data_IF_344388160259
#
_entry.id   IF_344388160259
#
_cell.length_a   1.000
_cell.length_b   1.000
_cell.length_c   1.000
_cell.angle_alpha   90.00
_cell.angle_beta   90.00
_cell.angle_gamma   90.00
#
_symmetry.space_group_name_H-M   'P 1'
#
loop_
_entity.id
_entity.type
_entity.pdbx_description
1 polymer ?
#
# COMPACT_ATOMS: atom_id res chain seq x y z
N UNK A 1 34.27 30.84 -28.56
CA UNK A 1 33.18 31.62 -29.00
C UNK A 1 32.99 30.79 -30.17
N UNK A 2 34.06 30.52 -30.96
CA UNK A 2 33.28 29.98 -32.77
C UNK A 2 32.85 28.41 -32.92
N UNK A 3 33.50 28.11 -31.37
CA UNK A 3 32.62 26.39 -31.84
C UNK A 3 31.12 26.48 -31.47
N UNK A 4 30.75 27.42 -30.45
CA UNK A 4 29.11 27.52 -30.18
C UNK A 4 28.33 28.32 -31.51
N UNK A 5 29.08 29.20 -31.95
CA UNK A 5 28.68 29.81 -33.47
C UNK A 5 28.46 28.60 -34.43
N UNK A 6 29.43 27.84 -34.73
CA UNK A 6 29.67 26.98 -35.63
C UNK A 6 28.46 25.54 -35.44
N UNK A 7 28.27 25.24 -34.43
CA UNK A 7 27.36 24.40 -33.51
C UNK A 7 25.79 24.97 -34.18
N UNK A 8 25.55 26.01 -34.00
CA UNK A 8 24.57 26.56 -33.91
C UNK A 8 24.29 26.76 -35.82
N UNK A 9 25.01 27.55 -36.64
CA UNK A 9 24.87 27.21 -37.80
C UNK A 9 24.74 25.72 -37.93
N UNK A 10 25.22 24.90 -37.90
CA UNK A 10 25.16 23.26 -38.32
C UNK A 10 23.44 22.90 -38.34
N UNK A 11 23.23 23.20 -37.12
CA UNK A 11 21.78 23.17 -36.48
C UNK A 11 21.27 23.87 -37.21
N UNK A 12 21.28 24.92 -37.91
CA UNK A 12 20.20 25.81 -38.53
C UNK A 12 20.48 25.26 -39.89
N UNK A 13 22.08 24.68 -40.47
CA UNK A 13 21.54 23.93 -41.61
C UNK A 13 20.56 22.80 -41.40
N UNK A 14 20.63 21.97 -40.40
CA UNK A 14 19.60 20.58 -40.37
C UNK A 14 18.56 21.20 -40.59
N UNK A 15 18.02 22.25 -39.64
CA UNK A 15 16.65 22.53 -38.99
C UNK A 15 15.94 22.89 -40.79
N UNK A 16 17.01 23.64 -41.54
CA UNK A 16 16.15 24.11 -43.11
C UNK A 16 15.97 22.66 -43.95
N UNK A 17 17.30 22.12 -43.73
CA UNK A 17 17.44 20.64 -44.54
C UNK A 17 15.79 20.04 -44.18
N UNK A 18 15.83 19.55 -42.86
CA UNK A 18 14.00 18.96 -42.26
C UNK A 18 13.02 20.23 -42.70
N UNK A 19 12.96 21.41 -42.99
CA UNK A 19 11.52 22.01 -43.39
C UNK A 19 11.54 22.08 -44.60
N UNK A 20 12.43 21.69 -45.65
CA UNK A 20 12.68 21.38 -46.98
C UNK A 20 12.37 19.67 -47.06
N UNK A 21 12.40 19.06 -46.58
CA UNK A 21 11.99 17.58 -46.44
C UNK A 21 10.58 17.24 -46.28
N UNK A 22 10.42 17.64 -45.03
CA UNK A 22 9.09 17.44 -44.37
C UNK A 22 7.93 18.29 -44.98
N UNK A 23 7.97 20.21 -45.46
CA UNK A 23 7.42 20.31 -46.20
C UNK A 23 6.30 21.66 -44.62
N UNK A 24 6.92 21.06 -43.19
CA UNK A 24 6.77 21.53 -42.28
C UNK A 24 7.88 23.36 -42.21
N UNK A 25 6.36 23.98 -41.73
CA UNK A 25 7.01 26.09 -42.13
C UNK A 25 7.30 26.51 -40.65
N UNK A 26 6.87 25.98 -39.43
CA UNK A 26 7.12 26.01 -38.06
C UNK A 26 8.29 25.56 -37.09
N UNK A 27 9.02 25.57 -36.23
CA UNK A 27 9.64 25.01 -35.72
C UNK A 27 8.96 24.25 -34.61
N UNK A 28 7.99 25.03 -34.45
CA UNK A 28 6.86 24.48 -33.62
C UNK A 28 6.14 23.31 -33.81
N UNK A 29 5.71 23.09 -35.20
CA UNK A 29 4.89 21.76 -35.83
C UNK A 29 6.27 20.97 -36.01
N UNK A 30 7.42 21.23 -35.95
CA UNK A 30 8.49 20.07 -35.69
C UNK A 30 8.68 19.48 -34.61
N UNK A 31 8.50 20.52 -33.65
CA UNK A 31 8.50 19.95 -32.09
C UNK A 31 7.60 19.35 -31.92
N UNK A 32 6.27 19.38 -32.13
CA UNK A 32 4.76 18.58 -31.71
C UNK A 32 4.66 17.59 -32.85
N UNK A 33 5.16 17.28 -33.94
CA UNK A 33 5.39 16.48 -34.85
C UNK A 33 6.29 15.32 -34.08
N UNK A 34 7.21 15.62 -33.12
CA UNK A 34 8.60 14.89 -33.00
C UNK A 34 8.13 14.45 -31.53
N UNK A 35 7.01 15.35 -30.92
CA UNK A 35 6.67 14.57 -29.21
C UNK A 35 5.35 13.71 -29.97
N UNK A 36 4.91 14.08 -30.67
CA UNK A 36 3.75 12.97 -31.12
C UNK A 36 4.02 11.70 -31.73
N UNK A 37 5.17 11.51 -32.22
CA UNK A 37 6.09 10.45 -32.59
C UNK A 37 6.53 9.89 -31.82
N UNK A 38 7.14 10.66 -30.60
CA UNK A 38 7.30 10.22 -29.60
C UNK A 38 6.39 9.23 -28.52
N UNK A 39 5.35 9.74 -28.77
CA UNK A 39 4.56 9.33 -27.61
C UNK A 39 3.92 8.23 -28.01
N UNK A 40 3.71 8.00 -29.80
CA UNK A 40 3.24 6.77 -30.34
C UNK A 40 4.35 5.53 -30.42
N UNK A 41 5.85 6.51 -30.36
CA UNK A 41 6.61 5.28 -29.79
C UNK A 41 7.04 4.29 -28.09
N UNK A 42 6.49 5.33 -27.78
CA UNK A 42 6.38 5.08 -26.14
C UNK A 42 4.91 4.13 -26.14
N UNK A 43 3.77 4.24 -27.11
CA UNK A 43 2.59 3.30 -26.94
C UNK A 43 3.04 1.64 -27.39
N UNK A 44 4.09 1.97 -28.53
CA UNK A 44 4.19 0.60 -29.46
C UNK A 44 4.81 -0.07 -28.00
N UNK A 45 5.89 0.65 -27.48
CA UNK A 45 7.29 0.27 -26.85
C UNK A 45 5.83 -0.87 -25.40
N UNK A 46 5.49 0.01 -25.22
CA UNK A 46 4.57 -0.73 -24.31
C UNK A 46 3.31 -1.65 -24.65
N UNK A 47 3.09 -1.87 -25.99
CA UNK A 47 2.42 -2.67 -26.61
C UNK A 47 2.89 -3.80 -26.49
N UNK A 48 4.31 -3.83 -26.96
CA UNK A 48 5.06 -4.19 -27.26
C UNK A 48 5.51 -5.52 -25.88
N UNK A 49 5.80 -4.87 -24.90
CA UNK A 49 5.85 -5.50 -23.54
C UNK A 49 4.07 -6.55 -23.46
N UNK A 50 3.09 -5.72 -23.48
CA UNK A 50 2.22 -6.52 -23.29
C UNK A 50 1.39 -7.53 -23.75
N UNK A 51 2.35 -7.65 -25.22
CA UNK A 51 2.30 -8.96 -26.05
C UNK A 51 3.72 -9.92 -25.88
N UNK A 52 4.31 -9.42 -25.12
CA UNK A 52 5.57 -10.54 -24.86
C UNK A 52 5.00 -11.10 -23.20
N UNK A 53 4.14 -10.14 -22.23
CA UNK A 53 4.07 -10.82 -21.57
C UNK A 53 2.58 -11.59 -21.80
N UNK A 54 1.69 -11.27 -22.78
CA UNK A 54 0.64 -12.41 -23.46
C UNK A 54 1.13 -13.65 -24.15
N UNK A 55 2.32 -13.30 -24.56
CA UNK A 55 3.02 -14.63 -25.30
C UNK A 55 3.62 -15.87 -23.81
N UNK A 56 3.95 -15.10 -22.99
CA UNK A 56 4.67 -15.91 -21.50
C UNK A 56 3.82 -16.32 -20.98
N UNK A 57 2.13 -15.67 -20.91
CA UNK A 57 0.92 -16.72 -20.33
C UNK A 57 0.44 -17.66 -21.12
N UNK A 58 0.64 -17.82 -22.39
CA UNK A 58 0.10 -18.89 -23.95
C UNK A 58 0.60 -19.79 -23.32
N UNK A 59 2.53 -19.80 -23.56
CA UNK A 59 3.46 -20.23 -23.32
C UNK A 59 2.92 -21.28 -22.05
N UNK A 60 2.74 -20.69 -20.75
CA UNK A 60 2.48 -21.18 -19.83
C UNK A 60 1.20 -21.92 -20.10
N UNK A 61 0.40 -21.74 -20.30
CA UNK A 61 -0.71 -22.41 -20.38
C UNK A 61 -1.09 -23.57 -21.35
N UNK A 62 -0.46 -23.58 -22.54
CA UNK A 62 0.09 -24.56 -23.55
C UNK A 62 0.96 -25.71 -22.69
N UNK A 63 1.90 -25.28 -21.77
CA UNK A 63 2.59 -26.34 -20.90
C UNK A 63 2.18 -26.97 -19.83
N UNK A 64 0.77 -26.01 -19.29
CA UNK A 64 0.00 -26.96 -18.36
C UNK A 64 -0.80 -27.96 -19.52
N UNK A 65 -1.45 -27.28 -20.23
CA UNK A 65 -2.57 -28.65 -21.42
C UNK A 65 -1.30 -29.86 -21.81
N UNK A 66 -0.40 -29.56 -21.79
CA UNK A 66 0.51 -30.79 -22.51
C UNK A 66 0.90 -31.74 -21.43
N UNK A 67 1.21 -31.05 -20.14
CA UNK A 67 1.19 -31.94 -18.79
C UNK A 67 -0.15 -33.09 -18.51
N UNK A 68 -1.48 -32.10 -18.76
CA UNK A 68 -2.74 -32.55 -18.72
C UNK A 68 -2.80 -33.88 -19.44
N UNK A 69 -2.96 -33.74 -20.91
CA UNK A 69 -2.66 -34.37 -22.23
C UNK A 69 -1.78 -35.46 -21.35
N UNK A 70 -0.49 -35.27 -21.17
CA UNK A 70 0.50 -36.67 -20.68
C UNK A 70 0.19 -37.30 -19.79
N UNK A 71 -0.59 -36.52 -18.81
CA UNK A 71 -0.96 -37.31 -17.87
C UNK A 71 -2.46 -38.16 -17.88
N UNK A 72 -2.96 -38.06 -19.46
CA UNK A 72 -4.18 -38.50 -19.45
C UNK A 72 -4.04 -39.80 -21.01
N UNK A 73 -2.76 -39.32 -21.32
CA UNK A 73 -1.99 -40.29 -22.07
C UNK A 73 -1.47 -41.39 -21.42
N UNK A 74 -1.21 -41.00 -20.11
CA UNK A 74 -0.22 -42.27 -19.42
C UNK A 74 -1.57 -43.12 -18.58
N UNK A 75 -2.61 -42.35 -18.43
CA UNK A 75 -3.47 -42.99 -17.75
C UNK A 75 -4.64 -43.77 -18.71
N UNK A 76 -4.23 -43.51 -19.81
CA UNK A 76 -5.15 -44.25 -20.83
C UNK A 76 -4.42 -45.73 -21.13
N UNK A 77 -2.93 -45.61 -21.01
CA UNK A 77 -1.91 -46.58 -21.27
C UNK A 77 -1.81 -47.54 -19.73
N UNK A 78 -2.17 -47.25 -18.63
CA UNK A 78 -2.10 -47.49 -17.43
C UNK A 78 -2.87 -49.05 -17.63
N UNK A 79 -2.68 -50.12 -17.18
CA UNK A 79 -3.37 -51.38 -16.85
C UNK A 79 -4.25 -51.03 -15.85
N UNK A 80 -5.33 -51.76 -15.72
CA UNK A 80 -6.02 -51.97 -14.93
C UNK A 80 -6.13 -51.61 -13.01
N UNK A 81 -5.16 -52.26 -12.84
CA UNK A 81 -3.82 -52.58 -11.90
C UNK A 81 -3.95 -50.78 -11.52
N UNK A 82 -3.59 -50.26 -12.29
CA UNK A 82 -2.77 -48.71 -12.20
C UNK A 82 -3.50 -47.56 -12.25
N UNK A 83 -5.08 -48.19 -12.56
CA UNK A 83 -6.35 -47.13 -12.60
C UNK A 83 -6.52 -47.68 -10.94
N UNK A 84 -6.88 -48.95 -10.70
CA UNK A 84 -6.87 -49.38 -9.53
C UNK A 84 -6.13 -48.10 -8.13
N UNK A 85 -5.09 -48.07 -8.40
CA UNK A 85 -4.40 -47.12 -7.75
C UNK A 85 -4.53 -46.19 -6.96
N UNK A 86 -4.93 -45.71 -8.90
CA UNK A 86 -5.22 -43.97 -8.69
C UNK A 86 -6.71 -43.82 -8.27
N UNK A 87 -7.57 -44.56 -8.48
CA UNK A 87 -9.18 -44.78 -8.24
C UNK A 87 -8.92 -44.79 -6.28
N UNK A 88 -8.12 -45.39 -5.73
CA UNK A 88 -8.33 -45.61 -4.06
C UNK A 88 -7.04 -44.56 -3.63
N UNK A 89 -6.28 -43.65 -3.95
CA UNK A 89 -5.54 -42.57 -3.86
C UNK A 89 -6.78 -41.07 -3.77
N UNK A 90 -7.99 -41.28 -5.09
CA UNK A 90 -8.66 -40.36 -4.84
C UNK A 90 -10.09 -40.54 -3.91
N UNK A 91 -10.07 -41.64 -3.91
CA UNK A 91 -11.53 -42.35 -2.55
C UNK A 91 -10.84 -41.81 -1.29
N UNK A 92 -8.92 -41.98 -1.10
CA UNK A 92 -8.89 -41.37 -0.13
C UNK A 92 -8.73 -40.02 0.17
N UNK A 93 -8.08 -39.47 -0.57
CA UNK A 93 -8.13 -37.92 -0.69
C UNK A 93 -9.70 -37.24 -0.43
N UNK A 94 -10.28 -38.04 -0.77
CA UNK A 94 -11.79 -37.18 -1.09
C UNK A 94 -12.36 -37.40 0.55
N UNK A 95 -12.13 -38.70 1.16
CA UNK A 95 -12.25 -39.21 2.58
C UNK A 95 -11.65 -38.42 3.71
N UNK A 96 -10.20 -37.77 3.07
CA UNK A 96 -9.61 -37.10 4.08
C UNK A 96 -10.51 -35.55 3.83
N UNK A 97 -10.82 -35.23 2.93
CA UNK A 97 -11.30 -33.66 2.62
C UNK A 97 -12.66 -33.81 3.28
N UNK A 98 -13.51 -35.05 3.09
CA UNK A 98 -14.86 -34.83 3.56
C UNK A 98 -14.86 -34.80 5.05
N UNK A 99 -13.63 -35.63 5.79
CA UNK A 99 -13.54 -35.45 7.28
C UNK A 99 -12.81 -33.87 7.54
N UNK A 100 -12.37 -33.44 6.92
CA UNK A 100 -11.84 -32.16 7.05
C UNK A 100 -13.07 -31.12 7.26
N UNK A 101 -14.05 -30.54 5.78
CA UNK A 101 -14.71 -30.19 5.90
C UNK A 101 -16.17 -30.03 7.14
N UNK A 102 -16.26 -31.91 7.27
CA UNK A 102 -16.86 -31.87 8.27
C UNK A 102 -16.64 -31.39 9.88
N UNK A 103 -15.17 -31.57 10.39
CA UNK A 103 -15.11 -30.58 11.46
C UNK A 103 -14.84 -29.70 10.77
N UNK A 104 -14.60 -28.51 10.04
CA UNK A 104 -15.24 -26.86 9.84
C UNK A 104 -16.20 -26.96 9.89
N UNK A 105 -17.40 -27.40 9.53
CA UNK A 105 -18.61 -27.17 9.35
C UNK A 105 -18.94 -27.21 11.10
N UNK A 106 -18.64 -28.20 11.84
CA UNK A 106 -18.47 -28.51 13.34
C UNK A 106 -18.20 -27.05 13.81
N UNK A 107 -17.01 -26.61 13.70
CA UNK A 107 -16.12 -25.34 14.43
C UNK A 107 -17.65 -23.90 13.83
N UNK A 108 -17.85 -23.97 12.45
CA UNK A 108 -18.68 -23.17 12.14
C UNK A 108 -20.12 -22.49 13.43
N UNK A 109 -21.09 -24.10 13.22
CA UNK A 109 -22.33 -24.42 14.36
C UNK A 109 -21.85 -23.68 15.27
N UNK A 110 -20.13 -24.21 16.37
CA UNK A 110 -19.88 -23.81 17.53
C UNK A 110 -19.96 -21.85 17.35
N UNK A 111 -19.46 -21.53 16.65
CA UNK A 111 -19.41 -20.53 16.41
C UNK A 111 -20.33 -19.62 16.35
N UNK A 112 -21.57 -20.28 15.80
CA UNK A 112 -22.73 -19.28 14.99
C UNK A 112 -23.63 -19.25 16.98
N UNK A 113 -23.29 -20.19 17.60
CA UNK A 113 -24.15 -20.41 18.98
C UNK A 113 -23.63 -19.68 19.59
N UNK A 114 -22.33 -19.84 19.61
CA UNK A 114 -21.90 -18.67 20.61
C UNK A 114 -21.93 -17.40 20.15
N UNK A 115 -22.00 -17.09 19.19
CA UNK A 115 -22.22 -15.12 18.83
C UNK A 115 -23.83 -15.15 18.81
N UNK A 116 -24.77 -16.18 18.87
CA UNK A 116 -25.74 -15.78 19.32
C UNK A 116 -25.81 -15.38 21.17
N UNK A 117 -25.61 -16.38 22.04
CA UNK A 117 -25.20 -16.53 23.25
C UNK A 117 -24.71 -15.15 23.65
N UNK A 118 -23.79 -14.55 22.98
CA UNK A 118 -23.03 -13.41 23.09
C UNK A 118 -24.34 -11.96 23.10
N UNK A 119 -25.21 -12.21 21.56
CA UNK A 119 -25.45 -11.33 21.48
C UNK A 119 -26.88 -11.04 22.60
N UNK A 120 -27.32 -12.17 23.17
CA UNK A 120 -28.44 -12.39 24.20
C UNK A 120 -28.19 -12.15 25.44
N UNK A 121 -26.67 -11.83 25.54
CA UNK A 121 -25.91 -11.57 26.60
C UNK A 121 -25.66 -10.25 26.85
N UNK A 122 -25.21 -9.63 25.87
CA UNK A 122 -24.97 -8.06 25.32
C UNK A 122 -25.99 -7.44 25.51
N UNK A 123 -27.43 -7.98 24.37
CA UNK A 123 -28.65 -6.99 24.87
C UNK A 123 -29.49 -7.32 26.28
N UNK A 124 -29.07 -8.25 27.03
CA UNK A 124 -30.04 -8.33 28.58
C UNK A 124 -28.96 -7.05 29.00
N UNK A 125 -27.81 -7.13 29.51
CA UNK A 125 -26.52 -6.00 30.07
C UNK A 125 -27.20 -4.86 29.32
N UNK A 126 -26.95 -4.57 28.11
CA UNK A 126 -27.57 -3.29 27.67
C UNK A 126 -28.71 -2.50 28.22
N UNK A 127 -29.83 -3.72 28.00
CA UNK A 127 -30.92 -2.91 28.58
C UNK A 127 -31.01 -3.10 29.89
N UNK A 128 -30.62 -3.42 30.93
CA UNK A 128 -30.17 -3.35 32.27
C UNK A 128 -28.97 -2.02 32.42
N UNK A 129 -28.36 -1.89 31.68
CA UNK A 129 -27.54 -0.11 31.47
C UNK A 129 -28.57 1.04 31.56
N UNK A 130 -29.49 0.63 30.62
CA UNK A 130 -30.39 1.45 29.75
C UNK A 130 -31.89 1.79 31.08
N UNK A 131 -31.95 1.08 31.74
CA UNK A 131 -33.10 1.25 32.77
C UNK A 131 -31.73 2.22 34.25
N UNK A 132 -30.74 2.00 34.01
CA UNK A 132 -29.84 3.02 35.06
C UNK A 132 -30.13 4.02 34.67
N UNK A 133 -29.02 4.93 35.51
CA UNK A 133 -28.84 6.69 35.33
C UNK A 133 -27.12 6.27 34.49
N UNK A 134 -26.78 5.54 33.99
CA UNK A 134 -25.58 5.80 33.27
C UNK A 134 -25.87 5.91 31.52
N UNK A 135 -25.17 7.65 31.23
CA UNK A 135 -25.25 7.52 30.21
C UNK A 135 -23.80 7.24 28.90
N UNK A 136 -23.83 6.71 27.79
CA UNK A 136 -23.31 6.47 27.12
C UNK A 136 -22.10 8.24 26.62
N UNK A 137 -20.84 8.09 26.29
CA UNK A 137 -20.26 9.68 26.50
C UNK A 137 -19.46 9.26 24.68
N UNK A 138 -19.15 7.88 24.64
CA UNK A 138 -18.39 8.42 23.71
C UNK A 138 -18.76 7.10 22.53
N UNK A 139 -19.08 5.86 22.82
CA UNK A 139 -20.30 4.53 22.08
C UNK A 139 -21.13 5.11 21.39
N UNK A 140 -22.12 4.71 20.72
CA UNK A 140 -22.93 5.33 19.94
C UNK A 140 -24.03 3.95 20.78
N UNK A 141 -25.69 4.45 20.61
CA UNK A 141 -26.12 3.29 21.43
C UNK A 141 -26.77 2.97 19.75
N UNK A 142 -26.89 1.24 19.94
CA UNK A 142 -26.93 0.17 19.20
C UNK A 142 -29.01 0.36 19.31
N UNK A 143 -29.43 -0.40 18.63
CA UNK A 143 -30.39 -0.78 18.30
C UNK A 143 -30.13 -2.40 18.49
N UNK A 144 -31.28 -2.99 19.57
CA UNK A 144 -31.30 -4.59 19.41
C UNK A 144 -32.39 -4.73 19.13
N UNK A 145 -32.61 -5.87 18.22
CA UNK A 145 -34.05 -6.25 17.82
C UNK A 145 -33.57 -7.76 17.65
N UNK A 146 -34.61 -8.56 17.24
CA UNK A 146 -35.33 -10.00 16.99
C UNK A 146 -34.25 -10.05 15.51
N UNK A 147 -33.95 -8.92 14.70
CA UNK A 147 -33.63 -9.12 13.62
C UNK A 147 -31.73 -9.23 13.48
N UNK A 148 -31.46 -8.43 14.36
CA UNK A 148 -29.91 -8.28 15.07
C UNK A 148 -29.03 -9.43 15.02
N UNK A 149 -28.28 -9.60 13.73
CA UNK A 149 -27.30 -10.50 14.21
C UNK A 149 -26.24 -10.49 14.18
N UNK A 150 -25.27 -10.64 14.92
CA UNK A 150 -23.92 -10.33 15.52
C UNK A 150 -23.06 -10.80 14.25
N UNK A 151 -22.18 -9.96 13.43
CA UNK A 151 -21.41 -10.63 12.24
C UNK A 151 -19.94 -10.08 12.59
N UNK A 152 -18.65 -9.75 12.06
CA UNK A 152 -17.31 -10.02 11.79
C UNK A 152 -17.56 -8.51 12.09
N UNK A 153 -18.63 -7.48 11.22
CA UNK A 153 -18.35 -5.80 10.85
C UNK A 153 -19.09 -5.30 12.01
N UNK A 154 -19.89 -6.01 12.52
CA UNK A 154 -20.82 -5.22 14.13
C UNK A 154 -20.76 -6.02 14.59
N UNK A 155 -20.15 -7.00 15.44
CA UNK A 155 -19.96 -7.52 16.95
C UNK A 155 -19.17 -6.10 17.76
N UNK A 156 -17.96 -5.99 16.93
CA UNK A 156 -17.11 -5.05 17.77
C UNK A 156 -18.37 -3.72 18.68
N UNK A 157 -18.69 -3.15 17.18
CA UNK A 157 -19.73 -1.85 17.55
C UNK A 157 -20.80 -2.28 19.08
N UNK A 158 -21.23 -3.38 19.07
CA UNK A 158 -22.28 -3.80 20.15
C UNK A 158 -21.54 -3.85 21.11
N UNK A 159 -20.17 -4.56 21.01
CA UNK A 159 -19.64 -5.02 22.25
C UNK A 159 -18.99 -3.62 22.99
N UNK A 160 -18.82 -2.84 22.25
CA UNK A 160 -18.19 -1.07 22.42
C UNK A 160 -19.22 -0.72 23.18
N UNK A 161 -20.42 -0.64 23.04
CA UNK A 161 -21.45 0.12 23.31
C UNK A 161 -21.28 -0.50 25.22
N UNK A 162 -21.02 -1.63 25.44
CA UNK A 162 -21.23 -2.55 26.37
C UNK A 162 -19.98 -2.16 26.91
N UNK A 163 -18.61 -2.25 26.36
CA UNK A 163 -17.72 -2.11 26.86
C UNK A 163 -17.75 -0.86 27.66
N UNK A 164 -18.25 0.59 26.92
CA UNK A 164 -18.16 1.82 27.80
C UNK A 164 -19.19 1.63 29.01
N UNK A 165 -19.95 0.92 29.00
CA UNK A 165 -21.07 1.27 30.49
C UNK A 165 -20.29 0.03 31.32
N UNK A 166 -20.06 -1.13 31.20
CA UNK A 166 -18.63 -1.59 32.19
C UNK A 166 -18.13 -0.86 32.24
N UNK A 167 -17.34 0.44 31.84
CA UNK A 167 -15.97 0.67 31.92
C UNK A 167 -17.12 2.19 33.06
N UNK A 168 -17.92 2.56 32.32
CA UNK A 168 -18.42 3.47 33.86
C UNK A 168 -18.91 3.26 35.30
N UNK A 169 -19.24 1.55 34.82
CA UNK A 169 -19.64 0.83 36.38
C UNK A 169 -18.67 0.66 37.33
N UNK A 170 -17.31 0.15 36.78
CA UNK A 170 -16.49 0.14 37.28
C UNK A 170 -15.75 1.45 37.85
N UNK A 171 -15.95 2.21 37.35
CA UNK A 171 -15.26 4.00 37.72
C UNK A 171 -16.03 4.35 38.79
N UNK A 172 -17.52 3.99 38.85
CA UNK A 172 -18.35 4.29 39.73
C UNK A 172 -18.37 3.81 41.26
N UNK A 173 -18.55 2.35 40.95
CA UNK A 173 -17.75 1.20 42.27
C UNK A 173 -15.89 2.00 42.22
N UNK A 174 -15.45 1.80 41.93
CA UNK A 174 -14.36 2.49 42.35
C UNK A 174 -13.91 4.14 43.03
N UNK A 175 -15.05 4.55 42.98
CA UNK A 175 -14.83 6.29 43.73
C UNK A 175 -15.92 6.27 44.97
N UNK A 176 -16.73 4.48 44.67
CA UNK A 176 -17.31 4.50 45.81
C UNK A 176 -16.64 3.78 47.02
N UNK A 177 -15.47 3.33 46.28
CA UNK A 177 -14.70 2.63 47.59
C UNK A 177 -13.67 2.94 47.99
N UNK A 178 -13.25 4.80 47.47
CA UNK A 178 -12.15 5.90 47.68
C UNK A 178 -10.88 5.26 47.03
N UNK A 179 -10.82 4.72 45.78
CA UNK A 179 -9.93 4.27 45.43
C UNK A 179 -8.47 5.24 44.73
N UNK A 180 -7.85 5.90 44.86
CA UNK A 180 -7.05 6.93 44.29
C UNK A 180 -6.75 6.92 42.57
N UNK A 181 -6.85 5.21 42.27
CA UNK A 181 -6.95 5.20 41.10
C UNK A 181 -8.18 4.92 40.21
N UNK A 182 -9.10 5.20 40.63
CA UNK A 182 -10.46 5.30 40.34
C UNK A 182 -10.79 5.43 38.61
N UNK A 183 -10.01 6.81 38.13
CA UNK A 183 -9.80 6.77 36.48
C UNK A 183 -10.11 6.18 36.09
N UNK A 184 -8.62 5.38 36.31
CA UNK A 184 -8.05 4.73 35.36
C UNK A 184 -8.42 2.91 35.76
N UNK A 185 -9.02 2.56 36.58
CA UNK A 185 -9.76 0.97 36.63
C UNK A 185 -10.29 0.40 35.87
N UNK A 186 -10.93 1.05 34.59
CA UNK A 186 -11.42 0.46 33.82
C UNK A 186 -10.48 0.43 32.85
N UNK A 187 -8.67 0.81 32.63
CA UNK A 187 -8.28 0.49 31.59
C UNK A 187 -7.28 -1.08 31.63
N UNK A 188 -7.60 -2.17 31.06
CA UNK A 188 -6.66 -3.11 31.00
C UNK A 188 -5.44 -2.86 31.10
N UNK A 189 -4.52 -3.04 32.36
CA UNK A 189 -3.27 -2.69 32.44
C UNK A 189 -2.43 -3.76 31.85
N UNK A 190 -3.14 -4.85 31.67
CA UNK A 190 -2.03 -6.62 31.91
C UNK A 190 -2.08 -6.65 30.13
N UNK A 191 -2.84 -6.16 29.24
CA UNK A 191 -3.04 -6.54 27.87
C UNK A 191 -2.32 -5.66 27.13
N UNK A 192 -1.69 -4.46 27.82
CA UNK A 192 -0.53 -3.21 27.09
C UNK A 192 0.32 -3.79 27.14
N UNK A 193 1.76 -4.25 25.40
CA UNK A 193 2.54 -4.54 25.56
C UNK A 193 3.52 -3.90 26.21
N UNK A 194 3.95 -3.60 26.96
CA UNK A 194 5.27 -2.78 27.64
C UNK A 194 6.01 -2.60 26.43
N UNK A 195 6.36 -1.44 26.45
CA UNK A 195 7.23 -0.71 25.30
C UNK A 195 8.38 -1.36 25.78
N UNK A 196 9.09 -1.86 25.23
CA UNK A 196 10.50 -2.53 25.53
C UNK A 196 11.43 -1.37 24.57
N UNK A 197 11.22 0.30 25.03
CA UNK A 197 12.35 0.91 24.79
C UNK A 197 13.78 0.82 24.64
N UNK A 198 14.08 -0.31 25.11
CA UNK A 198 15.66 -1.07 24.97
C UNK A 198 15.85 -1.75 24.33
N UNK A 199 14.91 -2.75 23.57
CA UNK A 199 15.58 -3.74 22.92
C UNK A 199 15.50 -3.47 21.35
N UNK A 200 15.77 -2.43 20.67
CA UNK A 200 16.03 -1.69 19.03
C UNK A 200 16.85 -0.64 19.35
N UNK A 201 17.77 -0.55 19.58
CA UNK A 201 18.79 0.55 18.95
C UNK A 201 18.74 -0.10 17.36
N UNK A 202 17.52 0.69 16.79
CA UNK A 202 17.88 0.46 15.17
C UNK A 202 18.71 1.11 14.82
N UNK A 203 19.80 0.46 14.39
CA UNK A 203 20.69 1.10 13.88
C UNK A 203 20.83 1.46 12.20
N UNK A 204 19.94 2.32 12.25
CA UNK A 204 19.83 3.36 10.89
C UNK A 204 21.05 3.26 10.60
N UNK A 205 21.54 2.52 9.72
CA UNK A 205 22.61 2.75 8.81
C UNK A 205 22.66 3.81 7.90
N UNK A 206 22.92 4.87 7.56
CA UNK A 206 22.78 5.81 6.44
C UNK A 206 22.96 5.34 5.07
N UNK A 207 21.92 5.24 4.14
CA UNK A 207 22.03 4.41 3.18
C UNK A 207 23.52 4.60 2.25
N UNK A 208 23.87 3.63 1.90
CA UNK A 208 25.74 3.44 1.23
C UNK A 208 25.20 4.36 -0.05
N UNK A 209 25.92 5.44 -0.17
CA UNK A 209 25.62 6.36 -1.18
C UNK A 209 26.18 5.66 -2.86
N UNK A 210 25.90 4.35 -2.89
CA UNK A 210 26.01 3.31 -3.83
C UNK A 210 24.85 3.42 -4.02
N UNK A 211 23.79 3.28 -3.40
CA UNK A 211 22.05 2.47 -3.82
C UNK A 211 21.65 3.70 -4.80
N UNK A 212 22.12 4.84 -4.72
CA UNK A 212 21.23 5.86 -5.24
C UNK A 212 21.67 6.23 -6.85
N UNK A 213 22.69 5.55 -7.20
CA UNK A 213 23.41 5.77 -8.46
C UNK A 213 22.74 4.63 -9.56
N UNK A 214 21.68 4.33 -9.39
CA UNK A 214 21.05 3.91 -10.88
C UNK A 214 19.79 4.41 -11.35
N UNK A 215 19.82 5.79 -11.23
CA UNK A 215 18.89 6.52 -11.71
C UNK A 215 18.74 7.78 -12.39
N UNK A 216 19.71 8.08 -12.53
CA UNK A 216 20.71 9.47 -13.26
C UNK A 216 22.11 9.76 -13.77
N UNK A 217 22.12 9.12 -14.95
CA UNK A 217 23.08 9.60 -15.84
C UNK A 217 22.68 10.88 -16.30
N UNK A 218 23.45 12.20 -16.56
CA UNK A 218 23.70 13.00 -16.94
C UNK A 218 23.51 14.12 -16.17
N UNK A 219 23.85 14.81 -15.20
CA UNK A 219 24.31 16.16 -14.55
C UNK A 219 25.42 16.10 -14.18
N UNK A 220 26.45 16.91 -14.92
CA UNK A 220 27.54 17.70 -14.26
C UNK A 220 27.83 17.96 -12.98
N UNK A 221 29.09 17.61 -13.00
CA UNK A 221 29.91 18.36 -11.76
C UNK A 221 29.94 19.92 -11.54
N UNK A 222 29.91 20.54 -10.29
CA UNK A 222 30.62 21.31 -9.78
C UNK A 222 29.55 21.83 -8.35
N UNK A 223 30.82 21.91 -7.18
CA UNK A 223 31.01 22.70 -6.32
C UNK A 223 30.21 22.51 -4.73
N UNK A 224 30.67 21.51 -4.08
CA UNK A 224 30.41 21.79 -2.45
C UNK A 224 29.15 22.24 -1.45
N UNK A 225 28.71 21.83 -1.48
CA UNK A 225 27.31 22.12 -0.91
C UNK A 225 27.60 21.94 0.94
N UNK A 226 28.09 22.97 0.96
CA UNK A 226 28.48 23.21 2.95
C UNK A 226 26.67 22.88 3.65
N UNK A 227 26.42 22.03 4.73
CA UNK A 227 25.92 21.74 5.22
C UNK A 227 25.27 22.56 6.63
N UNK A 228 26.74 23.49 6.94
CA UNK A 228 26.02 24.46 7.69
C UNK A 228 25.14 25.81 7.61
N UNK A 229 24.61 25.79 8.47
CA UNK A 229 23.47 27.13 8.36
C UNK A 229 23.94 27.96 8.56
N UNK A 230 25.05 28.65 8.95
CA UNK A 230 25.30 29.90 9.14
C UNK A 230 26.21 29.98 7.86
N UNK A 231 26.79 29.09 7.50
CA UNK A 231 27.79 29.52 6.24
C UNK A 231 26.72 29.60 4.99
N UNK A 232 25.74 28.87 5.25
CA UNK A 232 24.30 29.57 4.09
C UNK A 232 23.79 31.04 4.23
N UNK A 233 23.65 31.38 5.63
CA UNK A 233 23.14 32.66 5.95
C UNK A 233 24.30 33.51 5.32
N UNK A 234 25.27 33.32 5.37
CA UNK A 234 26.44 34.41 5.26
C UNK A 234 26.40 34.62 3.68
N UNK A 235 26.32 33.44 2.68
CA UNK A 235 26.31 33.18 1.12
C UNK A 235 25.42 33.88 1.01
N UNK A 236 23.65 34.24 1.77
CA UNK A 236 22.59 34.55 1.24
C UNK A 236 22.65 35.95 0.70
N UNK A 237 23.37 36.44 2.14
CA UNK A 237 23.72 38.31 2.44
C UNK A 237 24.79 38.86 1.69
N UNK A 238 25.95 37.89 1.18
CA UNK A 238 26.87 38.17 0.41
C UNK A 238 26.19 38.17 -1.11
N UNK A 239 25.25 37.23 -1.43
CA UNK A 239 24.43 37.04 -2.85
C UNK A 239 23.89 38.50 -2.93
N UNK A 240 23.02 38.76 -1.96
CA UNK A 240 21.80 40.30 -2.01
C UNK A 240 22.69 41.10 -2.23
N UNK A 241 23.92 41.85 -1.34
CA UNK A 241 24.86 42.33 -1.57
C UNK A 241 25.17 42.98 -2.82
N UNK A 242 25.63 41.63 -3.47
CA UNK A 242 26.22 41.76 -5.25
C UNK A 242 24.67 42.29 -6.04
N UNK A 243 23.55 41.69 -6.17
CA UNK A 243 22.37 42.12 -6.51
C UNK A 243 22.26 43.93 -6.23
N UNK A 244 21.99 44.30 -4.98
CA UNK A 244 22.29 46.00 -5.00
C UNK A 244 23.44 46.55 -5.12
N UNK A 245 24.67 45.91 -5.68
CA UNK A 245 25.86 46.57 -6.39
C UNK A 245 25.26 46.76 -8.25
N UNK A 246 24.84 45.46 -8.36
CA UNK A 246 24.12 45.40 -9.93
C UNK A 246 22.96 46.26 -10.18
N UNK A 247 22.34 47.03 -9.14
CA UNK A 247 21.07 47.42 -9.26
C UNK A 247 21.47 49.24 -9.52
N UNK A 248 22.18 49.51 -8.18
CA UNK A 248 23.20 50.50 -8.80
C UNK A 248 24.03 51.16 -10.41
N UNK A 249 24.59 49.87 -10.34
CA UNK A 249 25.78 50.02 -11.81
C UNK A 249 24.52 50.57 -12.66
N UNK A 250 23.33 49.96 -12.80
CA UNK A 250 22.58 49.82 -14.07
C UNK A 250 21.85 50.80 -14.00
N UNK A 251 21.49 51.93 -12.67
CA UNK A 251 20.76 53.15 -13.24
C UNK A 251 21.61 54.69 -13.26
N UNK A 252 23.26 54.52 -13.35
CA UNK A 252 24.26 55.18 -13.26
C UNK A 252 24.60 54.88 -15.19
N UNK A 253 23.79 54.25 -15.94
CA UNK A 253 23.96 53.79 -17.51
C UNK A 253 22.93 54.16 -18.46
N UNK A 254 22.36 55.41 -17.85
CA UNK A 254 21.08 56.47 -18.58
C UNK A 254 21.42 57.91 -18.83
#
# INVERSE_FOLDING_TARGET
MDIYVRNVNVIEDAFTQMKQATGISSTEEVVTTFIKAEEQNYSLYNYVNMLNSEIDMIEEHNKAIETEIKRHEELGDMTEKEKEIVRQKLSEKVEESNALHNEKDQQIKLMEKNMVAIKDSVWRMVDEFKKSNFFLSVAQSNQYDDETVFNENNVTHYLAELEEYISLFMTYMACKQNDPNAPTVSIPFESMNVKEFDKTKMNIEPPSSNEVNLANEDAETEEDMTTDPRALFKKFEDMKAREEDITDASQLRK
#
